data_IF_225223060881
#
_entry.id   IF_225223060881
#
_cell.length_a   1.000
_cell.length_b   1.000
_cell.length_c   1.000
_cell.angle_alpha   90.00
_cell.angle_beta   90.00
_cell.angle_gamma   90.00
#
_symmetry.space_group_name_H-M   'P 1'
#
loop_
_entity.id
_entity.type
_entity.pdbx_description
1 polymer ?
#
# COMPACT_ATOMS: atom_id res chain seq x y z
N UNK A 1 16.82 -12.76 -63.76
CA UNK A 1 15.71 -12.53 -63.79
C UNK A 1 14.65 -13.44 -63.86
N UNK A 2 13.92 -13.75 -62.66
CA UNK A 2 12.90 -12.58 -62.29
C UNK A 2 12.63 -12.71 -60.67
N UNK A 3 12.68 -11.48 -59.89
CA UNK A 3 12.36 -11.49 -58.59
C UNK A 3 10.76 -12.41 -58.24
N UNK A 4 10.65 -13.14 -57.37
CA UNK A 4 9.30 -13.70 -56.78
C UNK A 4 9.24 -13.27 -55.95
N UNK A 5 7.76 -11.68 -55.98
CA UNK A 5 7.88 -10.63 -54.78
C UNK A 5 6.59 -11.56 -53.99
N UNK A 6 7.39 -12.26 -52.61
CA UNK A 6 6.09 -12.80 -51.65
C UNK A 6 5.76 -11.71 -51.52
N UNK A 7 4.57 -11.07 -51.41
CA UNK A 7 3.71 -10.11 -50.74
C UNK A 7 2.94 -11.18 -49.60
N UNK A 8 3.73 -10.72 -48.35
CA UNK A 8 3.32 -11.23 -47.23
C UNK A 8 1.97 -10.29 -46.62
N UNK A 9 1.09 -10.56 -46.79
CA UNK A 9 -0.12 -9.52 -46.18
C UNK A 9 -0.06 -9.70 -44.81
N UNK A 10 0.63 -8.53 -44.17
CA UNK A 10 0.53 -8.64 -42.49
C UNK A 10 -0.76 -8.71 -42.28
N UNK A 11 -1.26 -10.05 -41.52
CA UNK A 11 -2.57 -9.82 -40.56
C UNK A 11 -2.29 -9.38 -38.91
N UNK A 12 -2.06 -8.00 -39.05
CA UNK A 12 -2.11 -7.14 -37.88
C UNK A 12 -3.00 -7.08 -37.26
N UNK A 13 -3.41 -8.07 -36.52
CA UNK A 13 -4.19 -8.46 -35.71
C UNK A 13 -3.89 -7.47 -34.77
N UNK A 14 -5.09 -6.11 -34.97
CA UNK A 14 -5.38 -5.35 -33.32
C UNK A 14 -6.23 -6.13 -32.50
N UNK A 15 -5.22 -6.61 -31.78
CA UNK A 15 -5.67 -6.79 -30.05
C UNK A 15 -6.29 -5.52 -29.48
N UNK A 16 -6.95 -5.04 -29.79
CA UNK A 16 -7.76 -3.79 -29.09
C UNK A 16 -8.37 -4.64 -27.60
N UNK A 17 -7.44 -4.55 -26.94
CA UNK A 17 -8.42 -5.53 -25.43
C UNK A 17 -9.21 -4.09 -25.26
N UNK A 18 -10.40 -4.74 -25.20
CA UNK A 18 -12.00 -3.80 -24.54
C UNK A 18 -11.42 -4.29 -23.08
N UNK A 19 -10.66 -3.15 -22.17
CA UNK A 19 -10.60 -3.36 -20.66
C UNK A 19 -12.50 -2.78 -20.54
N UNK A 20 -12.76 -4.07 -20.11
CA UNK A 20 -14.26 -3.86 -19.41
C UNK A 20 -13.91 -2.27 -18.80
N UNK A 21 -14.95 -1.36 -18.36
CA UNK A 21 -15.08 -0.62 -17.64
C UNK A 21 -14.96 -2.02 -16.41
N UNK A 22 -14.42 -1.04 -15.17
CA UNK A 22 -14.51 -1.93 -13.54
C UNK A 22 -16.52 -1.55 -13.59
N UNK A 23 -17.04 -2.64 -13.57
CA UNK A 23 -18.32 -2.24 -12.45
C UNK A 23 -18.28 -2.00 -11.77
N UNK A 24 -19.31 -1.12 -10.97
CA UNK A 24 -19.06 -0.33 -9.89
C UNK A 24 -19.28 -1.37 -8.49
N UNK A 25 -18.72 -1.54 -7.85
CA UNK A 25 -18.41 -2.37 -6.35
C UNK A 25 -19.60 -1.81 -5.69
N UNK A 26 -20.46 -2.86 -5.68
CA UNK A 26 -21.72 -1.85 -4.19
C UNK A 26 -21.03 -2.13 -3.31
N UNK A 27 -20.84 -1.19 -2.98
CA UNK A 27 -19.93 -1.06 -1.39
C UNK A 27 -21.15 -0.82 0.11
N UNK A 28 -22.15 -1.73 -0.19
CA UNK A 28 -22.72 -1.58 1.24
C UNK A 28 -22.09 -1.78 2.35
N UNK A 29 -21.33 -1.11 2.65
CA UNK A 29 -20.96 -1.07 3.62
C UNK A 29 -21.65 -0.59 5.04
N UNK A 30 -21.73 -1.61 5.90
CA UNK A 30 -23.53 -1.43 6.97
C UNK A 30 -23.25 -0.20 8.26
N UNK A 31 -21.89 0.84 7.55
CA UNK A 31 -21.50 2.10 8.55
C UNK A 31 -21.56 2.85 7.48
N UNK A 32 -22.17 4.20 7.98
CA UNK A 32 -21.90 5.41 6.80
C UNK A 32 -20.92 6.00 7.99
N UNK A 33 -19.69 6.18 7.56
CA UNK A 33 -18.47 6.90 7.93
C UNK A 33 -18.90 8.31 8.21
N UNK A 34 -19.49 8.81 7.09
CA UNK A 34 -19.90 10.18 7.02
C UNK A 34 -20.06 10.94 8.23
N UNK A 35 -21.17 9.85 9.03
CA UNK A 35 -22.16 10.23 10.21
C UNK A 35 -21.91 10.11 11.60
N UNK A 36 -20.61 9.33 11.70
CA UNK A 36 -19.90 9.43 12.62
C UNK A 36 -19.03 10.63 13.18
N UNK A 37 -19.23 11.42 14.58
CA UNK A 37 -18.45 12.55 15.24
C UNK A 37 -17.16 12.01 15.88
N UNK A 38 -16.63 11.58 16.16
CA UNK A 38 -15.40 10.42 15.98
C UNK A 38 -14.41 10.82 14.83
N UNK A 39 -15.43 10.87 13.27
CA UNK A 39 -14.20 11.05 11.91
C UNK A 39 -14.01 12.23 11.28
N UNK A 40 -14.98 12.95 11.80
CA UNK A 40 -14.94 14.55 11.40
C UNK A 40 -13.74 15.33 11.42
N UNK A 41 -12.86 15.08 12.47
CA UNK A 41 -12.09 15.59 12.47
C UNK A 41 -11.43 16.80 13.28
N UNK A 42 -11.24 17.39 13.03
CA UNK A 42 -9.98 17.91 12.49
C UNK A 42 -9.28 16.60 13.34
N UNK A 43 -7.59 15.89 12.40
CA UNK A 43 -6.96 14.99 12.80
C UNK A 43 -5.65 15.69 12.66
N UNK A 44 -4.44 15.52 13.20
CA UNK A 44 -3.49 16.06 13.95
C UNK A 44 -2.27 15.30 12.79
N UNK A 45 -2.45 14.03 12.39
CA UNK A 45 -1.89 12.58 11.73
C UNK A 45 -2.14 11.88 11.78
N UNK A 46 -1.87 10.59 10.71
CA UNK A 46 -2.31 9.28 10.56
C UNK A 46 -2.87 8.72 11.93
N UNK A 47 -1.80 8.70 12.35
CA UNK A 47 -1.93 7.79 13.40
C UNK A 47 -2.99 8.02 14.42
N UNK A 48 -3.58 9.29 14.57
CA UNK A 48 -4.77 10.26 15.35
C UNK A 48 -5.80 9.71 14.38
N UNK A 49 -6.13 9.38 13.09
CA UNK A 49 -7.26 8.92 12.43
C UNK A 49 -6.98 7.47 12.80
N UNK A 50 -6.23 6.55 12.75
CA UNK A 50 -6.12 4.76 13.43
C UNK A 50 -6.74 4.83 14.85
N UNK A 51 -6.40 5.67 15.38
CA UNK A 51 -6.76 5.79 17.03
C UNK A 51 -8.58 5.79 17.01
N UNK A 52 -8.69 6.89 16.20
CA UNK A 52 -10.61 6.83 15.98
C UNK A 52 -10.68 5.87 15.32
N UNK A 53 -10.40 4.89 14.49
CA UNK A 53 -10.98 3.84 13.24
C UNK A 53 -11.06 3.18 14.56
N UNK A 54 -9.98 2.46 15.98
CA UNK A 54 -9.85 1.45 16.50
C UNK A 54 -10.57 1.46 17.70
N UNK A 55 -11.48 2.28 18.05
CA UNK A 55 -12.32 3.27 18.91
C UNK A 55 -13.89 2.11 18.71
N UNK A 56 -14.12 1.68 17.30
CA UNK A 56 -14.79 0.95 16.98
C UNK A 56 -14.41 -0.76 16.42
N UNK A 57 -13.47 -0.28 15.71
CA UNK A 57 -12.82 -1.81 15.19
C UNK A 57 -11.56 -2.38 16.25
N UNK A 58 -12.05 -2.80 17.24
CA UNK A 58 -11.04 -2.59 18.38
C UNK A 58 -10.17 -4.06 17.96
N UNK A 59 -10.13 -5.14 17.33
CA UNK A 59 -9.35 -6.32 16.97
C UNK A 59 -8.76 -6.19 15.07
N UNK A 60 -9.24 -4.95 14.48
CA UNK A 60 -8.90 -5.06 13.29
C UNK A 60 -7.09 -5.00 12.60
N UNK A 61 -6.82 -3.69 13.84
CA UNK A 61 -5.04 -3.84 13.63
C UNK A 61 -4.45 -5.05 13.97
N UNK A 62 -4.98 -5.60 14.81
CA UNK A 62 -4.38 -7.19 15.45
C UNK A 62 -4.51 -8.51 14.85
N UNK A 63 -5.35 -8.57 13.58
CA UNK A 63 -5.51 -8.92 12.72
C UNK A 63 -4.48 -8.81 11.43
N UNK A 64 -4.51 -7.51 11.23
CA UNK A 64 -3.66 -7.01 10.16
C UNK A 64 -2.34 -7.17 10.51
N UNK A 65 -1.52 -7.16 11.44
CA UNK A 65 -0.41 -7.18 12.37
C UNK A 65 0.19 -8.07 12.02
N UNK A 66 -0.53 -9.75 11.84
CA UNK A 66 -0.24 -11.05 11.87
C UNK A 66 0.26 -11.44 10.25
N UNK A 67 0.22 -10.53 9.47
CA UNK A 67 -0.12 -10.73 7.91
C UNK A 67 1.43 -10.02 7.61
N UNK A 68 1.75 -10.69 6.43
CA UNK A 68 3.14 -9.99 5.65
C UNK A 68 2.91 -8.40 5.16
N UNK A 69 1.79 -8.10 5.24
CA UNK A 69 1.44 -6.52 4.99
C UNK A 69 2.67 -5.80 5.91
N UNK A 70 2.18 -5.97 6.99
CA UNK A 70 2.51 -5.48 8.49
C UNK A 70 4.12 -5.90 8.74
N UNK A 71 4.30 -6.79 8.64
CA UNK A 71 5.68 -8.14 8.88
C UNK A 71 6.39 -7.58 8.03
N UNK A 72 6.32 -7.57 6.94
CA UNK A 72 7.31 -7.56 5.57
C UNK A 72 8.13 -9.07 5.91
N UNK A 73 7.54 -9.92 6.53
CA UNK A 73 8.25 -11.05 6.93
C UNK A 73 7.59 -12.32 6.74
N UNK A 74 7.85 -13.64 6.60
CA UNK A 74 7.66 -15.02 6.25
C UNK A 74 8.57 -16.04 6.47
N UNK A 75 8.54 -17.06 7.16
CA UNK A 75 9.29 -18.03 7.50
C UNK A 75 9.17 -18.81 5.89
N UNK A 76 10.51 -19.53 5.48
CA UNK A 76 10.42 -20.07 4.18
C UNK A 76 10.61 -21.78 4.45
N UNK A 77 9.62 -22.56 4.78
CA UNK A 77 9.51 -24.13 5.59
C UNK A 77 10.55 -24.81 4.58
N UNK A 78 10.85 -24.69 3.56
CA UNK A 78 12.09 -25.45 2.49
C UNK A 78 13.49 -24.87 3.31
N UNK A 79 13.60 -23.73 3.51
CA UNK A 79 15.31 -23.66 3.60
C UNK A 79 15.54 -22.99 5.48
N UNK A 80 14.28 -22.72 6.24
CA UNK A 80 14.20 -22.39 7.23
C UNK A 80 14.75 -20.70 7.55
N UNK A 81 14.59 -19.98 6.47
CA UNK A 81 14.90 -18.95 6.47
C UNK A 81 14.01 -17.85 6.83
N UNK A 82 13.89 -16.39 7.34
CA UNK A 82 13.36 -15.60 7.15
C UNK A 82 13.43 -14.96 5.86
N UNK A 83 12.20 -14.97 5.31
CA UNK A 83 11.92 -13.99 3.51
C UNK A 83 11.52 -12.79 4.19
N UNK A 84 10.95 -12.64 3.25
CA UNK A 84 9.96 -11.31 2.80
C UNK A 84 10.59 -10.01 2.51
N UNK A 85 10.07 -8.77 2.35
CA UNK A 85 10.72 -7.15 2.25
C UNK A 85 11.51 -6.82 2.82
N UNK A 86 11.67 -7.48 4.01
CA UNK A 86 12.74 -6.87 5.66
C UNK A 86 13.42 -7.53 5.61
N UNK A 87 13.69 -8.46 4.81
CA UNK A 87 14.99 -9.70 5.03
C UNK A 87 15.74 -10.20 3.38
N UNK A 88 14.95 -9.47 2.10
CA UNK A 88 15.36 -10.02 1.31
C UNK A 88 16.36 -8.72 0.39
N UNK A 89 17.28 -8.91 -0.33
CA UNK A 89 18.16 -8.17 -1.01
C UNK A 89 17.97 -8.81 -2.45
N UNK A 90 17.58 -7.51 -3.33
CA UNK A 90 17.37 -7.14 -5.10
C UNK A 90 18.67 -6.13 -5.74
N UNK A 91 18.30 -6.42 -6.99
CA UNK A 91 19.05 -5.74 -8.05
C UNK A 91 18.26 -4.33 -8.68
N UNK A 92 17.59 -3.69 -7.64
CA UNK A 92 16.69 -2.21 -7.82
C UNK A 92 17.25 -1.24 -6.57
N UNK A 93 16.73 -1.25 -5.49
CA UNK A 93 16.98 -0.04 -4.35
C UNK A 93 17.75 -0.99 -3.59
N UNK A 94 18.14 -2.58 -3.69
CA UNK A 94 19.26 -3.62 -2.86
C UNK A 94 18.33 -3.91 -1.52
N UNK A 95 18.77 -2.89 -0.51
CA UNK A 95 17.95 -3.80 0.56
C UNK A 95 17.01 -2.73 1.42
N UNK A 96 15.69 -2.83 2.24
CA UNK A 96 14.82 -1.96 3.05
C UNK A 96 16.22 -1.33 3.75
N UNK A 97 16.82 -1.77 4.40
CA UNK A 97 17.97 -1.70 5.42
C UNK A 97 18.67 -0.23 4.95
N UNK A 98 19.26 0.01 3.46
CA UNK A 98 19.55 1.20 2.99
C UNK A 98 18.84 2.23 3.06
N UNK A 99 17.50 2.61 3.06
CA UNK A 99 16.54 3.69 2.97
C UNK A 99 15.39 3.28 3.85
N UNK A 100 15.06 3.02 4.85
CA UNK A 100 13.79 2.62 5.16
C UNK A 100 12.38 4.04 4.93
N UNK A 101 12.77 5.28 5.15
CA UNK A 101 11.87 5.99 4.59
C UNK A 101 11.33 6.21 3.35
N UNK A 102 12.34 5.99 2.45
CA UNK A 102 11.47 5.58 1.05
C UNK A 102 11.34 4.28 0.26
N UNK A 103 11.31 2.94 1.57
CA UNK A 103 10.66 1.95 1.31
C UNK A 103 9.60 1.57 1.63
N UNK A 104 9.75 2.06 3.10
CA UNK A 104 8.40 2.12 3.68
C UNK A 104 7.06 3.61 3.38
N UNK A 105 7.30 4.19 2.22
CA UNK A 105 6.58 4.52 1.65
C UNK A 105 4.82 4.05 1.14
N UNK A 106 5.82 2.52 1.15
CA UNK A 106 4.98 1.83 0.52
C UNK A 106 4.24 0.58 1.65
N UNK A 107 4.54 0.50 2.89
CA UNK A 107 4.46 -0.23 4.30
C UNK A 107 3.02 0.17 4.76
N UNK A 108 2.10 -0.56 4.72
CA UNK A 108 0.90 -0.49 5.65
C UNK A 108 0.78 0.05 7.10
N UNK A 109 1.63 0.84 7.11
CA UNK A 109 1.84 1.95 8.35
C UNK A 109 2.52 3.08 8.41
N UNK A 110 2.63 3.72 9.82
CA UNK A 110 3.32 5.05 9.93
C UNK A 110 4.65 4.50 10.72
N UNK A 111 5.48 5.78 9.96
CA UNK A 111 6.42 5.92 10.95
C UNK A 111 7.61 4.93 11.15
N UNK A 112 7.90 3.80 9.91
CA UNK A 112 8.79 2.98 9.93
C UNK A 112 10.14 3.56 9.53
N UNK A 113 11.23 3.96 10.05
CA UNK A 113 12.36 5.03 9.63
C UNK A 113 13.52 4.35 9.82
N UNK A 114 13.48 3.04 10.68
CA UNK A 114 14.77 2.25 10.86
C UNK A 114 14.30 1.22 11.41
N UNK A 115 15.25 0.03 11.63
CA UNK A 115 15.05 -1.50 12.52
C UNK A 115 14.60 -0.96 13.77
N UNK A 116 14.17 0.08 14.61
CA UNK A 116 13.72 0.53 15.77
C UNK A 116 12.04 0.41 15.80
N UNK A 117 11.62 0.12 14.61
CA UNK A 117 10.04 0.45 14.50
C UNK A 117 8.93 -0.57 15.65
N UNK A 118 8.68 -0.27 16.12
CA UNK A 118 7.48 -0.58 17.10
C UNK A 118 6.52 -1.81 15.91
N UNK A 119 6.89 -2.99 15.70
CA UNK A 119 5.55 -3.53 15.20
C UNK A 119 4.57 -4.15 16.37
N UNK A 120 4.16 -4.21 17.22
CA UNK A 120 3.38 -4.29 18.25
C UNK A 120 2.40 -2.61 18.51
N UNK A 121 2.70 -1.55 17.80
CA UNK A 121 2.15 -0.57 18.26
C UNK A 121 0.89 -0.44 16.94
N UNK A 122 -0.26 -0.82 17.72
CA UNK A 122 -1.54 -0.47 16.56
C UNK A 122 -2.17 0.27 16.00
N UNK A 123 -1.73 1.72 16.90
CA UNK A 123 -2.17 3.07 16.35
C UNK A 123 -1.12 3.45 15.05
N UNK A 124 -0.53 2.45 14.63
CA UNK A 124 0.78 3.02 13.91
C UNK A 124 0.01 1.97 12.36
N UNK A 125 -0.73 1.25 12.44
CA UNK A 125 -1.41 0.68 11.32
C UNK A 125 -2.23 1.94 10.05
N UNK A 126 -1.66 1.86 8.70
CA UNK A 126 -2.68 2.71 8.20
C UNK A 126 -3.54 2.23 7.59
N UNK A 127 -5.37 2.51 8.00
CA UNK A 127 -6.05 2.11 7.55
C UNK A 127 -6.58 2.74 6.33
N UNK A 128 -6.39 3.82 5.95
CA UNK A 128 -6.65 4.62 4.44
C UNK A 128 -5.81 4.27 3.31
N UNK A 129 -4.68 3.42 3.81
CA UNK A 129 -3.80 3.43 2.34
C UNK A 129 -5.24 2.37 1.51
N UNK A 130 -5.87 1.20 2.20
CA UNK A 130 -6.48 -0.03 1.49
C UNK A 130 -8.43 0.56 1.36
N UNK A 131 -8.26 1.90 2.85
CA UNK A 131 -9.78 1.94 2.73
C UNK A 131 -10.35 3.20 2.22
N UNK A 132 -9.37 4.16 1.52
CA UNK A 132 -10.11 5.20 1.07
C UNK A 132 -10.63 5.44 -0.31
N UNK A 133 -12.03 5.80 -0.29
CA UNK A 133 -12.83 5.76 -1.44
C UNK A 133 -12.43 6.63 -2.19
N UNK A 134 -12.00 8.16 -2.25
CA UNK A 134 -11.87 9.11 -2.45
C UNK A 134 -10.80 9.49 -3.79
N UNK A 135 -9.77 8.42 -3.45
CA UNK A 135 -8.49 7.92 -4.20
C UNK A 135 -7.37 9.15 -4.43
N UNK A 136 -7.66 10.14 -2.94
CA UNK A 136 -7.04 11.69 -2.94
C UNK A 136 -5.83 11.11 -1.75
N UNK A 137 -5.97 9.89 -0.87
CA UNK A 137 -5.24 9.86 0.10
C UNK A 137 -3.79 9.12 -0.47
N UNK A 138 -2.90 9.65 -0.17
CA UNK A 138 -1.65 9.36 -0.86
C UNK A 138 -0.22 9.53 0.84
N UNK A 139 0.18 8.42 0.02
CA UNK A 139 1.38 8.25 1.62
C UNK A 139 2.84 9.08 0.80
N UNK A 140 3.57 10.13 1.36
CA UNK A 140 4.73 11.17 1.17
C UNK A 140 5.85 9.66 0.33
N UNK A 141 6.79 10.51 -0.56
CA UNK A 141 7.41 8.81 -1.21
C UNK A 141 8.40 8.83 0.08
N UNK A 142 8.99 9.86 0.62
CA UNK A 142 10.11 9.93 1.79
C UNK A 142 9.64 10.14 3.15
N UNK A 143 8.23 9.90 3.40
CA UNK A 143 7.60 10.17 4.55
C UNK A 143 7.56 8.93 5.77
N UNK A 144 8.40 7.94 5.27
CA UNK A 144 8.19 6.55 6.25
C UNK A 144 6.93 6.23 6.28
N UNK A 145 6.07 6.46 5.69
CA UNK A 145 4.45 6.06 5.70
C UNK A 145 3.85 7.00 5.88
N UNK A 146 4.06 7.88 6.12
CA UNK A 146 3.05 9.08 6.34
C UNK A 146 2.71 10.34 5.34
N UNK A 147 1.26 10.34 5.32
CA UNK A 147 0.90 11.30 3.85
C UNK A 147 1.22 13.00 4.24
N UNK A 148 1.51 13.89 3.35
CA UNK A 148 1.23 14.75 3.64
C UNK A 148 0.70 15.87 4.50
N UNK A 149 0.98 16.46 5.72
CA UNK A 149 0.44 17.25 6.72
C UNK A 149 0.63 18.53 6.52
N UNK A 150 1.33 19.00 5.91
CA UNK A 150 1.71 20.37 5.21
C UNK A 150 2.03 20.52 3.76
N UNK A 151 1.34 21.83 3.29
CA UNK A 151 1.78 21.74 1.87
C UNK A 151 3.35 21.54 1.43
N UNK A 152 3.76 20.52 0.35
CA UNK A 152 5.02 20.40 0.06
C UNK A 152 4.99 20.17 -1.53
N UNK A 153 6.50 20.31 -1.62
CA UNK A 153 6.45 19.40 -3.16
C UNK A 153 6.43 18.24 -3.16
N UNK A 154 5.95 17.50 -4.14
CA UNK A 154 5.85 16.12 -4.73
C UNK A 154 6.78 15.66 -5.23
N UNK A 155 7.87 15.15 -5.51
CA UNK A 155 9.12 14.71 -5.80
C UNK A 155 8.75 13.52 -7.14
#
# INVERSE_FOLDING_TARGET
>A
MKPVLALCIGLISLFFSLQAPAAPRDDQSTADHSKFEQLQGPFKDGPSVTEACLSCHTEAAKQLMKTTHWTWAFDNALTGQQLGKKNVVNNFCVATASNWPRCTSCHIGYGWKDDKFDLTAERNVDCLVCHDKTGTYKKFPTGAGHPNYEPKMWP
#
